data_IF_784370134155
#
_entry.id   IF_784370134155
#
_cell.length_a   1.000
_cell.length_b   1.000
_cell.length_c   1.000
_cell.angle_alpha   90.00
_cell.angle_beta   90.00
_cell.angle_gamma   90.00
#
_symmetry.space_group_name_H-M   'P 1'
#
loop_
_entity.id
_entity.type
_entity.pdbx_description
1 polymer ?
#
# COMPACT_ATOMS: atom_id res chain seq x y z
N UNK A 1 -41.76 3.47 3.79
CA UNK A 1 -40.43 2.45 3.64
C UNK A 1 -39.98 3.26 4.32
N UNK A 2 -38.95 2.99 5.56
CA UNK A 2 -37.59 3.31 6.11
C UNK A 2 -38.63 3.28 7.93
N UNK A 3 -37.70 2.07 8.48
CA UNK A 3 -37.72 1.93 9.74
C UNK A 3 -36.91 0.47 9.85
N UNK A 4 -35.82 0.05 8.99
CA UNK A 4 -34.69 -1.61 9.76
C UNK A 4 -33.47 -0.62 10.08
N UNK A 5 -33.18 0.70 9.62
CA UNK A 5 -31.82 1.06 10.04
C UNK A 5 -31.15 1.18 11.49
N UNK A 6 -32.42 1.50 12.27
CA UNK A 6 -32.42 1.91 13.51
C UNK A 6 -32.08 0.80 14.82
N UNK A 7 -31.32 0.20 14.77
CA UNK A 7 -31.50 -1.33 15.69
C UNK A 7 -31.63 -1.19 17.17
N UNK A 8 -32.35 -1.24 17.67
CA UNK A 8 -32.40 -1.15 19.11
C UNK A 8 -31.62 -2.23 19.91
N UNK A 9 -30.28 -2.37 20.43
CA UNK A 9 -29.70 -3.04 20.84
C UNK A 9 -29.56 -3.32 22.19
N UNK A 10 -29.43 -4.37 23.17
CA UNK A 10 -29.61 -4.24 24.79
C UNK A 10 -28.03 -4.72 25.09
N UNK A 11 -26.83 -3.96 24.95
CA UNK A 11 -25.82 -3.94 25.44
C UNK A 11 -25.55 -3.82 26.91
N UNK A 12 -25.16 -5.15 27.48
CA UNK A 12 -24.94 -5.48 29.06
C UNK A 12 -23.33 -5.35 29.16
N UNK A 13 -23.42 -4.01 30.14
CA UNK A 13 -21.99 -3.70 30.08
C UNK A 13 -21.63 -3.86 31.90
N UNK A 14 -20.22 -4.68 32.14
CA UNK A 14 -20.03 -4.34 33.38
C UNK A 14 -20.09 -2.96 34.18
N UNK A 15 -20.49 -2.63 35.34
CA UNK A 15 -20.57 -1.45 36.32
C UNK A 15 -19.83 -0.30 36.18
N UNK A 16 -18.36 -0.83 36.11
CA UNK A 16 -17.46 0.03 36.51
C UNK A 16 -17.08 1.02 34.96
N UNK A 17 -17.30 -0.27 33.39
CA UNK A 17 -17.48 1.01 32.28
C UNK A 17 -18.60 1.51 32.46
N UNK A 18 -19.83 0.99 32.39
CA UNK A 18 -21.21 1.69 32.70
C UNK A 18 -20.78 3.18 33.13
N UNK A 19 -20.34 3.20 34.15
CA UNK A 19 -19.99 4.46 35.07
C UNK A 19 -18.89 5.45 34.07
N UNK A 20 -18.03 4.73 33.51
CA UNK A 20 -16.43 5.65 32.93
C UNK A 20 -17.03 5.59 31.57
N UNK A 21 -18.19 5.29 30.51
CA UNK A 21 -18.76 5.87 29.45
C UNK A 21 -20.16 6.52 29.77
N UNK A 22 -20.55 6.92 30.71
CA UNK A 22 -21.51 8.01 31.13
C UNK A 22 -20.80 8.99 31.23
N UNK A 23 -19.81 8.88 32.41
CA UNK A 23 -19.29 10.32 32.69
C UNK A 23 -18.69 10.91 31.37
N UNK A 24 -17.60 10.25 30.58
CA UNK A 24 -17.52 11.08 29.77
C UNK A 24 -18.48 11.26 28.50
N UNK A 25 -19.76 10.62 28.28
CA UNK A 25 -20.69 11.02 27.87
C UNK A 25 -21.62 12.51 28.43
N UNK A 26 -21.50 12.84 29.56
CA UNK A 26 -21.64 13.93 30.28
C UNK A 26 -20.47 14.84 30.04
N UNK A 27 -19.67 14.49 30.40
CA UNK A 27 -18.18 16.01 29.63
C UNK A 27 -17.89 16.32 28.33
N UNK A 28 -18.66 15.39 27.51
CA UNK A 28 -18.40 15.88 25.94
C UNK A 28 -19.85 16.04 25.66
N UNK A 29 -21.22 16.59 26.65
CA UNK A 29 -22.47 16.76 26.22
C UNK A 29 -22.70 16.50 25.21
N UNK A 30 -22.61 15.10 25.35
CA UNK A 30 -23.48 13.79 24.71
C UNK A 30 -24.13 12.51 25.34
N UNK A 31 -25.00 12.56 24.27
CA UNK A 31 -25.93 11.08 25.26
C UNK A 31 -25.24 10.20 25.16
N UNK A 32 -25.33 9.41 26.44
CA UNK A 32 -24.72 7.74 26.61
C UNK A 32 -24.34 6.92 25.36
N UNK A 33 -25.63 6.75 24.54
CA UNK A 33 -25.45 6.34 23.45
C UNK A 33 -25.00 6.80 22.20
N UNK A 34 -24.95 8.23 21.90
CA UNK A 34 -23.97 8.91 21.14
C UNK A 34 -22.47 8.38 21.56
N UNK A 35 -22.44 8.69 22.47
CA UNK A 35 -20.90 8.39 22.89
C UNK A 35 -20.44 7.07 23.09
N UNK A 36 -20.88 5.91 23.01
CA UNK A 36 -21.01 4.22 22.94
C UNK A 36 -21.13 4.20 21.35
N UNK A 37 -21.88 4.88 20.34
CA UNK A 37 -21.95 4.49 19.17
C UNK A 37 -20.38 4.84 18.39
N UNK A 38 -20.29 6.72 18.97
CA UNK A 38 -19.15 6.82 18.26
C UNK A 38 -17.39 6.08 18.83
N UNK A 39 -17.35 5.64 19.98
CA UNK A 39 -16.40 4.83 20.48
C UNK A 39 -16.39 3.54 19.75
N UNK A 40 -17.67 3.02 19.39
CA UNK A 40 -17.63 1.76 18.29
C UNK A 40 -16.87 1.98 16.89
N UNK A 41 -17.60 3.52 16.41
CA UNK A 41 -17.16 3.88 15.31
C UNK A 41 -15.32 4.20 14.66
N UNK A 42 -15.45 4.47 15.91
CA UNK A 42 -13.91 4.81 15.96
C UNK A 42 -12.84 3.55 16.20
N UNK A 43 -13.49 2.44 16.77
CA UNK A 43 -12.70 0.90 17.12
C UNK A 43 -12.68 0.24 15.81
N UNK A 44 -13.83 0.75 14.98
CA UNK A 44 -13.49 0.23 13.53
C UNK A 44 -12.58 1.26 12.55
N UNK A 45 -12.59 2.38 12.63
CA UNK A 45 -11.52 3.12 11.83
C UNK A 45 -9.84 2.54 11.81
N UNK A 46 -9.10 1.93 13.13
CA UNK A 46 -8.23 1.65 13.67
C UNK A 46 -8.16 0.51 12.87
N UNK A 47 -8.92 -0.57 12.84
CA UNK A 47 -9.27 -1.62 12.25
C UNK A 47 -8.71 -1.64 10.54
N UNK A 48 -9.26 -0.62 10.19
CA UNK A 48 -9.72 -0.54 8.37
C UNK A 48 -8.24 0.19 8.02
N UNK A 49 -7.44 1.05 8.78
CA UNK A 49 -6.27 1.65 8.40
C UNK A 49 -5.15 0.71 8.54
N UNK A 50 -5.60 -0.33 9.65
CA UNK A 50 -4.55 -0.97 10.09
C UNK A 50 -4.10 -2.09 9.04
N UNK A 51 -5.66 -2.33 8.22
CA UNK A 51 -6.03 -3.67 7.33
C UNK A 51 -5.59 -2.73 5.77
N UNK A 52 -5.94 -1.18 5.45
CA UNK A 52 -5.06 -0.66 4.32
C UNK A 52 -3.86 -0.60 4.22
N UNK A 53 -3.15 -0.32 5.40
CA UNK A 53 -1.78 -0.59 5.73
C UNK A 53 -1.33 -1.67 5.41
N UNK A 54 -1.51 -3.24 5.76
CA UNK A 54 -1.00 -4.39 5.26
C UNK A 54 -1.22 -4.50 3.80
N UNK A 55 -2.33 -3.85 3.59
CA UNK A 55 -2.40 -4.27 1.62
C UNK A 55 -1.72 -3.23 1.08
N UNK A 56 -1.37 -2.28 1.62
CA UNK A 56 0.07 -1.17 0.66
C UNK A 56 1.20 -1.95 1.04
N UNK A 57 1.34 -2.15 1.86
CA UNK A 57 2.52 -3.12 2.22
C UNK A 57 3.13 -4.21 1.60
N UNK A 58 1.66 -5.07 1.08
CA UNK A 58 1.92 -5.97 0.31
C UNK A 58 1.83 -5.55 -1.24
N UNK A 59 1.39 -4.76 -1.24
CA UNK A 59 1.44 -4.08 -2.88
C UNK A 59 3.21 -3.37 -3.38
N UNK A 60 3.19 -2.96 -2.45
CA UNK A 60 5.12 -2.70 -2.30
C UNK A 60 6.18 -3.64 -2.62
N UNK A 61 5.74 -4.36 -1.73
CA UNK A 61 6.55 -6.01 -1.61
C UNK A 61 5.94 -6.74 -3.59
N UNK A 62 4.92 -6.59 -3.61
CA UNK A 62 5.14 -7.28 -5.00
C UNK A 62 5.72 -6.18 -6.03
N UNK A 63 5.55 -4.77 -6.38
CA UNK A 63 5.91 -3.91 -7.13
C UNK A 63 7.61 -3.69 -7.12
N UNK A 64 8.31 -4.34 -5.90
CA UNK A 64 9.42 -4.44 -5.77
C UNK A 64 9.77 -5.77 -6.12
N UNK A 65 9.37 -6.79 -6.13
CA UNK A 65 9.38 -8.16 -6.97
C UNK A 65 9.61 -8.07 -7.77
N UNK A 66 8.57 -7.51 -8.84
CA UNK A 66 8.16 -7.31 -10.48
C UNK A 66 8.91 -6.36 -10.90
N UNK A 67 9.40 -5.05 -10.39
CA UNK A 67 10.56 -4.42 -10.79
C UNK A 67 12.38 -5.06 -10.58
N UNK A 68 11.91 -5.50 -10.19
CA UNK A 68 13.78 -7.22 -10.00
C UNK A 68 13.81 -7.52 -10.92
N UNK A 69 12.15 -8.52 -11.50
CA UNK A 69 12.41 -9.42 -12.48
C UNK A 69 12.50 -8.93 -13.83
N UNK A 70 12.01 -7.77 -14.03
CA UNK A 70 11.80 -6.83 -15.15
C UNK A 70 13.09 -6.03 -15.23
N UNK A 71 14.17 -5.78 -14.37
CA UNK A 71 15.63 -5.54 -14.10
C UNK A 71 16.52 -6.34 -14.48
N UNK A 72 16.20 -7.66 -14.20
CA UNK A 72 17.04 -8.98 -14.69
C UNK A 72 17.07 -9.59 -16.01
N UNK A 73 15.23 -9.42 -16.65
CA UNK A 73 15.09 -9.79 -18.02
C UNK A 73 15.90 -8.48 -18.68
N UNK A 74 15.58 -7.49 -18.31
CA UNK A 74 16.41 -5.92 -19.05
C UNK A 74 17.96 -6.22 -19.20
N UNK A 75 18.41 -7.20 -18.10
CA UNK A 75 20.20 -6.89 -18.42
C UNK A 75 20.46 -8.12 -18.96
N UNK A 76 19.64 -9.51 -19.46
CA UNK A 76 19.31 -10.37 -20.22
C UNK A 76 19.71 -10.07 -21.61
N UNK A 77 18.76 -9.11 -21.60
CA UNK A 77 18.32 -9.03 -23.40
C UNK A 77 19.35 -8.02 -23.83
N UNK A 78 19.72 -6.79 -22.87
CA UNK A 78 21.03 -5.92 -23.15
C UNK A 78 22.36 -6.69 -23.58
N UNK A 79 22.90 -7.89 -22.99
CA UNK A 79 23.63 -9.08 -22.96
C UNK A 79 23.31 -9.88 -24.17
N UNK A 80 22.35 -10.29 -24.73
CA UNK A 80 21.93 -10.49 -26.20
C UNK A 80 21.88 -9.60 -27.48
N UNK A 81 21.75 -8.42 -26.97
CA UNK A 81 21.93 -7.61 -27.90
C UNK A 81 23.26 -7.03 -28.11
N UNK A 82 24.11 -6.75 -27.08
CA UNK A 82 25.53 -7.10 -26.84
C UNK A 82 26.29 -8.00 -28.28
N UNK A 83 25.76 -9.59 -28.08
CA UNK A 83 26.45 -10.11 -28.67
C UNK A 83 26.18 -10.15 -30.06
N UNK A 84 24.31 -9.62 -30.46
CA UNK A 84 24.49 -9.69 -31.58
C UNK A 84 25.36 -8.05 -32.51
N UNK A 85 25.56 -7.33 -31.76
CA UNK A 85 26.16 -6.09 -32.39
C UNK A 85 27.97 -6.50 -32.43
N UNK A 86 28.28 -7.59 -31.88
CA UNK A 86 30.09 -7.67 -31.52
C UNK A 86 30.39 -8.86 -33.11
N UNK A 87 29.01 -9.26 -34.11
CA UNK A 87 29.22 -9.98 -34.66
C UNK A 87 29.53 -9.03 -36.13
N UNK A 88 31.06 -9.49 -36.62
CA UNK A 88 31.41 -8.75 -37.63
C UNK A 88 30.70 -8.84 -39.10
N UNK A 89 30.45 -7.45 -39.45
CA UNK A 89 29.93 -6.91 -40.98
C UNK A 89 30.32 -8.45 -42.31
N UNK A 90 31.66 -8.80 -42.35
CA UNK A 90 32.00 -9.31 -43.31
C UNK A 90 31.48 -10.93 -43.07
N UNK A 91 31.32 -11.53 -41.92
CA UNK A 91 30.36 -12.56 -41.48
C UNK A 91 28.78 -12.69 -42.04
N UNK A 92 28.42 -11.76 -41.60
CA UNK A 92 27.01 -11.85 -41.92
C UNK A 92 26.25 -11.46 -43.27
N UNK A 93 27.74 -10.84 -44.97
CA UNK A 93 27.37 -10.12 -45.46
C UNK A 93 27.34 -11.56 -46.42
N UNK A 94 27.67 -12.86 -46.12
CA UNK A 94 28.33 -13.73 -47.12
C UNK A 94 27.07 -14.68 -47.02
N UNK A 95 25.61 -14.71 -46.35
CA UNK A 95 24.31 -15.32 -47.02
C UNK A 95 23.01 -15.00 -46.60
N UNK A 96 23.12 -13.79 -46.46
CA UNK A 96 21.64 -12.80 -46.47
C UNK A 96 21.19 -12.90 -45.42
N UNK A 97 21.90 -13.45 -44.26
CA UNK A 97 21.49 -13.27 -42.92
C UNK A 97 21.66 -11.95 -42.68
N UNK A 98 22.27 -10.79 -43.10
CA UNK A 98 22.28 -9.41 -42.79
C UNK A 98 20.45 -8.53 -42.34
N UNK A 99 19.94 -8.94 -43.08
CA UNK A 99 18.21 -9.05 -42.97
C UNK A 99 17.57 -9.04 -41.88
N UNK A 100 18.01 -10.66 -41.77
CA UNK A 100 18.07 -11.25 -40.64
C UNK A 100 18.24 -10.83 -39.03
N UNK A 101 19.48 -10.84 -38.92
CA UNK A 101 19.80 -9.91 -37.93
C UNK A 101 19.73 -8.66 -37.84
N UNK A 102 19.66 -7.66 -38.74
CA UNK A 102 18.96 -5.98 -38.44
C UNK A 102 17.55 -5.94 -37.99
N UNK A 103 16.69 -7.52 -38.54
CA UNK A 103 15.44 -7.57 -37.92
C UNK A 103 15.05 -8.05 -36.27
N UNK A 104 16.19 -8.77 -35.98
CA UNK A 104 16.37 -9.12 -34.56
C UNK A 104 17.03 -8.72 -33.87
N UNK A 105 17.90 -7.52 -33.99
CA UNK A 105 18.21 -6.00 -33.39
C UNK A 105 17.05 -5.10 -33.17
N UNK A 106 16.16 -5.14 -33.93
CA UNK A 106 15.31 -3.94 -33.62
C UNK A 106 14.48 -4.55 -33.25
N UNK A 107 14.16 -6.07 -32.87
CA UNK A 107 12.66 -6.80 -31.91
C UNK A 107 13.33 -6.48 -30.74
N UNK A 108 14.77 -6.96 -30.20
CA UNK A 108 15.23 -6.79 -29.33
C UNK A 108 15.17 -5.33 -28.54
N UNK A 109 15.55 -4.33 -29.17
CA UNK A 109 15.63 -2.91 -28.59
C UNK A 109 14.34 -2.77 -28.70
N UNK A 110 13.19 -3.22 -29.28
CA UNK A 110 11.71 -2.91 -29.04
C UNK A 110 10.98 -3.36 -27.70
N UNK A 111 11.54 -4.70 -27.47
CA UNK A 111 11.47 -5.32 -25.82
C UNK A 111 11.98 -4.66 -25.00
N UNK A 112 13.74 -4.01 -25.04
CA UNK A 112 14.60 -3.20 -23.71
C UNK A 112 13.44 -1.95 -23.66
N UNK A 113 13.07 -1.49 -25.04
CA UNK A 113 12.27 0.05 -24.86
C UNK A 113 11.24 -0.11 -24.25
N UNK A 114 10.23 -1.64 -24.37
CA UNK A 114 9.05 -2.03 -23.28
C UNK A 114 9.19 -1.98 -22.07
N UNK A 115 10.49 -2.73 -21.72
CA UNK A 115 10.55 -2.79 -20.32
C UNK A 115 10.78 -1.99 -19.70
N UNK A 116 11.96 -0.77 -20.30
CA UNK A 116 12.47 0.31 -19.33
C UNK A 116 10.96 1.10 -19.16
N UNK A 117 9.62 1.36 -20.31
CA UNK A 117 8.75 2.16 -19.84
C UNK A 117 8.19 1.14 -18.69
N UNK A 118 8.04 0.16 -18.72
CA UNK A 118 7.62 -0.81 -17.35
C UNK A 118 7.98 -0.68 -16.31
N UNK A 119 9.19 -0.88 -16.26
CA UNK A 119 9.91 -0.28 -14.97
C UNK A 119 10.18 0.88 -14.50
N UNK A 120 9.97 1.69 -15.66
CA UNK A 120 9.47 3.36 -14.89
C UNK A 120 7.98 3.50 -14.46
N UNK A 121 6.84 2.82 -15.17
CA UNK A 121 5.83 2.91 -14.44
C UNK A 121 5.88 2.17 -13.44
N UNK A 122 6.44 0.96 -13.06
CA UNK A 122 6.42 0.47 -11.98
C UNK A 122 6.93 1.23 -10.60
N UNK A 123 7.69 2.03 -11.17
CA UNK A 123 8.91 2.86 -9.75
C UNK A 123 8.01 4.25 -9.82
N UNK A 124 7.20 4.55 -10.90
CA UNK A 124 6.35 5.48 -10.39
C UNK A 124 4.96 5.21 -9.48
N UNK A 125 4.27 4.06 -9.53
CA UNK A 125 3.06 4.11 -9.01
C UNK A 125 3.82 3.19 -7.16
N UNK A 126 5.15 2.63 -7.08
CA UNK A 126 5.74 2.31 -6.11
C UNK A 126 6.17 3.56 -5.14
N UNK A 127 6.31 4.93 -6.06
CA UNK A 127 6.89 5.91 -4.62
C UNK A 127 5.22 6.52 -4.33
N UNK A 128 4.18 6.32 -5.33
CA UNK A 128 3.13 6.69 -4.73
C UNK A 128 2.61 5.90 -3.41
N UNK A 129 2.93 4.31 -3.31
CA UNK A 129 2.03 3.34 -2.63
C UNK A 129 3.62 3.43 -1.08
N UNK A 130 4.62 4.09 -1.65
CA UNK A 130 5.61 4.76 0.08
C UNK A 130 4.85 6.05 0.53
N UNK A 131 3.98 6.88 -0.24
CA UNK A 131 3.45 7.98 0.24
C UNK A 131 2.37 7.27 0.70
N UNK A 132 1.37 6.81 0.40
CA UNK A 132 0.27 6.22 0.80
C UNK A 132 0.34 5.54 2.37
N UNK A 133 1.63 4.60 2.42
CA UNK A 133 2.04 3.69 3.87
C UNK A 133 2.44 4.61 4.78
N UNK A 134 3.38 6.29 4.45
CA UNK A 134 3.93 6.65 5.51
C UNK A 134 2.56 7.79 6.01
N UNK A 135 1.37 8.06 4.96
CA UNK A 135 0.28 8.90 5.62
C UNK A 135 -0.66 8.00 6.56
N UNK A 136 -0.55 6.37 6.15
CA UNK A 136 -1.72 5.28 7.19
C UNK A 136 -0.65 5.57 8.28
N UNK A 137 0.59 5.27 8.40
CA UNK A 137 0.99 5.02 9.01
C UNK A 137 1.42 6.18 9.86
N UNK A 138 1.61 6.96 9.54
CA UNK A 138 1.94 8.51 10.89
C UNK A 138 0.40 8.71 11.52
N UNK A 139 -0.81 8.25 10.56
CA UNK A 139 -1.82 8.89 10.92
C UNK A 139 -2.38 7.58 12.54
N UNK A 140 -1.72 6.32 12.19
CA UNK A 140 -1.93 5.41 13.15
C UNK A 140 -0.83 5.58 14.49
N UNK A 141 0.47 6.13 14.09
CA UNK A 141 1.13 6.12 15.11
C UNK A 141 0.06 7.78 16.43
N UNK A 142 -0.43 9.08 15.38
CA UNK A 142 -0.30 9.81 16.19
C UNK A 142 -2.04 9.23 17.12
N UNK A 143 -2.79 8.77 16.73
CA UNK A 143 -3.67 7.85 17.02
C UNK A 143 -3.29 7.55 18.44
N UNK A 144 -2.23 6.05 18.01
CA UNK A 144 -1.90 5.90 19.58
C UNK A 144 -0.87 6.38 20.66
N UNK A 145 -0.49 7.61 19.91
CA UNK A 145 -0.13 8.54 21.04
C UNK A 145 -0.85 9.06 21.67
N UNK A 146 -2.15 9.25 21.27
CA UNK A 146 -3.26 10.73 21.99
C UNK A 146 -3.96 9.28 23.10
N UNK A 147 -3.68 8.12 22.25
CA UNK A 147 -4.78 6.95 23.49
C UNK A 147 -2.99 6.98 24.52
N UNK A 148 -1.82 6.74 23.80
CA UNK A 148 -1.06 6.82 25.50
C UNK A 148 -1.02 7.78 26.41
N UNK A 149 -0.99 9.04 25.89
CA UNK A 149 -1.67 10.43 26.84
C UNK A 149 -2.45 10.31 27.56
N UNK A 150 -3.79 9.69 27.25
CA UNK A 150 -5.11 10.02 27.99
C UNK A 150 -4.68 8.65 28.82
N UNK A 151 -4.27 7.49 28.43
CA UNK A 151 -4.19 6.39 29.68
C UNK A 151 -3.29 7.47 30.68
N UNK A 152 -2.10 7.81 30.31
CA UNK A 152 -1.05 8.27 31.21
C UNK A 152 -1.81 9.29 32.44
N UNK A 153 -2.34 10.42 31.75
CA UNK A 153 -3.15 11.40 32.89
C UNK A 153 -4.38 10.68 33.39
N UNK A 154 -4.99 9.65 33.16
CA UNK A 154 -5.37 8.76 34.13
C UNK A 154 -4.82 8.23 35.16
N UNK A 155 -3.51 7.75 34.84
CA UNK A 155 -3.01 7.40 35.76
C UNK A 155 -2.39 8.13 37.31
N UNK A 156 -2.59 9.42 36.62
CA UNK A 156 -1.91 10.41 37.95
C UNK A 156 -3.23 10.95 38.74
N UNK A 157 -4.35 10.98 37.84
CA UNK A 157 -5.28 11.16 39.13
C UNK A 157 -6.06 10.21 40.00
N UNK A 158 -5.55 8.84 40.15
CA UNK A 158 -6.34 7.75 40.87
C UNK A 158 -5.12 7.30 41.90
#
# INVERSE_FOLDING_TARGET
>A
MAKKDDQQTNVRLPSELKRKVSAAAEEAGRSFTAEVVLRLEASFQSVLEASLLYARMSDRQMLEDDIRECQEQLDKLRIEFEQYASVPPDDAMKEGATDLLLRGMKSVAEEISVLEDNIQHSKRYLARVNEDISVIADGLQAKLNKIREAKSAAWRLS
#
